data_IF_248621231831
#
_entry.id   IF_248621231831
#
_cell.length_a   1.000
_cell.length_b   1.000
_cell.length_c   1.000
_cell.angle_alpha   90.00
_cell.angle_beta   90.00
_cell.angle_gamma   90.00
#
_symmetry.space_group_name_H-M   'P 1'
#
loop_
_entity.id
_entity.type
_entity.pdbx_description
1 polymer ?
#
# COMPACT_ATOMS: atom_id res chain seq x y z
N UNK A 1 -21.64 25.31 -19.74
CA UNK A 1 -20.17 24.44 -20.22
C UNK A 1 -19.01 24.97 -19.68
N UNK A 2 -18.71 23.89 -18.82
CA UNK A 2 -17.40 23.56 -18.25
C UNK A 2 -17.78 23.03 -16.86
N UNK A 3 -17.70 21.28 -17.47
CA UNK A 3 -17.72 20.50 -16.22
C UNK A 3 -16.28 19.84 -15.69
N UNK A 4 -15.47 20.49 -15.73
CA UNK A 4 -14.11 20.21 -15.58
C UNK A 4 -13.84 19.95 -14.34
N UNK A 5 -14.30 20.83 -13.25
CA UNK A 5 -14.00 21.37 -11.93
C UNK A 5 -14.37 19.82 -10.90
N UNK A 6 -15.67 19.66 -11.60
CA UNK A 6 -15.68 18.54 -10.29
C UNK A 6 -15.62 16.78 -10.16
N UNK A 7 -14.66 16.77 -11.05
CA UNK A 7 -14.45 15.26 -10.73
C UNK A 7 -13.34 14.51 -9.73
N UNK A 8 -12.78 15.93 -9.06
CA UNK A 8 -11.44 15.66 -8.39
C UNK A 8 -11.87 15.01 -6.37
N UNK A 9 -13.35 15.87 -6.14
CA UNK A 9 -14.07 15.41 -5.02
C UNK A 9 -14.92 14.48 -5.16
N UNK A 10 -14.60 13.22 -5.14
CA UNK A 10 -15.26 12.17 -4.32
C UNK A 10 -14.97 12.27 -2.90
N UNK A 11 -15.96 13.06 -2.10
CA UNK A 11 -15.91 13.49 -0.68
C UNK A 11 -15.07 12.45 0.04
N UNK A 12 -13.94 12.41 0.36
CA UNK A 12 -13.76 11.51 1.79
C UNK A 12 -14.85 11.01 2.80
N UNK A 13 -15.97 12.72 2.65
CA UNK A 13 -17.05 11.91 3.52
C UNK A 13 -18.09 10.41 2.53
N UNK A 14 -17.76 10.47 1.34
CA UNK A 14 -18.62 9.50 0.68
C UNK A 14 -17.86 7.99 0.73
N UNK A 15 -16.81 8.23 0.81
CA UNK A 15 -15.54 7.01 1.10
C UNK A 15 -15.87 6.84 2.75
N UNK A 16 -15.72 7.74 3.06
CA UNK A 16 -15.78 7.06 5.26
C UNK A 16 -17.13 6.44 4.81
N UNK A 17 -18.63 6.85 4.35
CA UNK A 17 -19.88 6.18 4.37
C UNK A 17 -19.92 4.85 3.63
N UNK A 18 -19.04 5.08 2.63
CA UNK A 18 -19.22 3.55 1.71
C UNK A 18 -18.34 2.62 3.13
N UNK A 19 -17.08 2.91 3.81
CA UNK A 19 -16.55 2.45 4.87
C UNK A 19 -16.75 1.90 6.17
N UNK A 20 -17.53 2.52 6.45
CA UNK A 20 -18.67 3.14 7.82
C UNK A 20 -19.80 1.86 7.45
N UNK A 21 -20.50 2.39 6.49
CA UNK A 21 -21.83 1.41 5.92
C UNK A 21 -21.39 0.01 5.14
N UNK A 22 -20.22 -0.04 5.02
CA UNK A 22 -19.35 -1.81 4.77
C UNK A 22 -18.90 -1.90 6.66
N UNK A 23 -20.25 -1.86 6.84
CA UNK A 23 -19.68 -2.92 8.68
C UNK A 23 -18.99 -4.29 8.60
N UNK A 24 -18.79 -4.59 7.57
CA UNK A 24 -17.86 -5.91 6.76
C UNK A 24 -17.10 -6.29 7.71
N UNK A 25 -16.32 -5.00 8.53
CA UNK A 25 -14.68 -5.30 8.93
C UNK A 25 -14.99 -5.26 10.57
N UNK A 26 -16.30 -4.99 10.96
CA UNK A 26 -16.86 -5.41 12.68
C UNK A 26 -17.38 -7.29 12.56
N UNK A 27 -17.92 -7.78 11.82
CA UNK A 27 -18.01 -8.66 12.22
C UNK A 27 -17.36 -9.79 11.03
N UNK A 28 -16.62 -10.73 11.58
CA UNK A 28 -15.61 -12.11 11.09
C UNK A 28 -16.31 -12.90 10.46
N UNK A 29 -17.96 -13.05 10.68
CA UNK A 29 -18.44 -14.20 10.22
C UNK A 29 -19.89 -13.87 9.02
N UNK A 30 -19.64 -12.08 8.56
CA UNK A 30 -20.21 -11.74 7.44
C UNK A 30 -19.69 -11.69 6.42
N UNK A 31 -20.42 -12.20 5.33
CA UNK A 31 -20.06 -12.02 3.79
C UNK A 31 -19.49 -10.72 3.41
N UNK A 32 -17.75 -10.64 3.55
CA UNK A 32 -17.63 -9.19 3.24
C UNK A 32 -17.57 -8.67 1.61
N UNK A 33 -18.50 -7.77 1.38
CA UNK A 33 -18.61 -7.07 0.37
C UNK A 33 -17.54 -6.26 -0.17
N UNK A 34 -16.60 -6.95 -0.81
CA UNK A 34 -15.27 -6.37 -1.42
C UNK A 34 -15.50 -4.51 -1.72
N UNK A 35 -14.59 -3.97 -0.66
CA UNK A 35 -14.86 -2.24 -1.56
C UNK A 35 -14.63 -2.47 -3.21
N UNK A 36 -14.91 -1.46 -3.69
CA UNK A 36 -14.68 -1.34 -5.30
C UNK A 36 -13.09 -0.63 -5.63
N UNK A 37 -12.79 -1.85 -5.97
CA UNK A 37 -11.34 -0.97 -6.50
C UNK A 37 -10.61 0.24 -6.63
N UNK A 38 -12.03 0.83 -7.26
CA UNK A 38 -11.71 1.90 -7.54
C UNK A 38 -11.44 3.22 -6.27
N UNK A 39 -12.34 2.71 -5.17
CA UNK A 39 -12.24 3.58 -4.20
C UNK A 39 -10.64 3.33 -3.33
N UNK A 40 -10.00 2.19 -3.26
CA UNK A 40 -8.80 1.98 -3.22
C UNK A 40 -7.78 2.91 -3.93
N UNK A 41 -7.84 2.73 -5.30
CA UNK A 41 -7.35 3.49 -6.01
C UNK A 41 -7.32 5.00 -5.45
N UNK A 42 -8.74 5.34 -5.33
CA UNK A 42 -8.91 7.13 -5.06
C UNK A 42 -8.29 7.25 -4.01
N UNK A 43 -8.38 6.31 -2.69
CA UNK A 43 -7.41 6.76 -1.52
C UNK A 43 -6.03 7.02 -1.79
N UNK A 44 -5.30 5.91 -2.53
CA UNK A 44 -3.85 6.35 -2.82
C UNK A 44 -3.65 7.71 -3.99
N UNK A 45 -4.10 7.69 -4.67
CA UNK A 45 -4.24 8.85 -5.46
C UNK A 45 -4.81 10.13 -4.63
N UNK A 46 -5.62 10.35 -3.55
CA UNK A 46 -5.84 11.51 -2.84
C UNK A 46 -4.16 12.03 -2.22
N UNK A 47 -3.97 11.12 -1.68
CA UNK A 47 -2.14 10.96 -1.10
C UNK A 47 -1.36 12.07 -1.65
N UNK A 48 -1.69 12.58 -2.84
CA UNK A 48 -0.93 13.10 -4.06
C UNK A 48 -1.20 14.81 -3.37
N UNK A 49 -1.83 14.83 -2.81
CA UNK A 49 -2.85 16.48 -2.76
C UNK A 49 -3.19 17.35 -1.31
N UNK A 50 -3.04 16.38 -0.21
CA UNK A 50 -2.81 16.10 1.13
C UNK A 50 -1.95 16.75 2.22
N UNK A 51 -2.28 17.14 3.26
CA UNK A 51 -1.90 17.55 4.30
C UNK A 51 -2.10 16.68 4.97
N UNK A 52 -0.69 16.84 6.51
CA UNK A 52 -0.45 15.40 7.15
C UNK A 52 -1.90 15.10 7.92
N UNK A 53 -3.04 16.01 7.78
CA UNK A 53 -3.77 15.38 9.11
C UNK A 53 -4.77 14.36 7.98
N UNK A 54 -5.32 14.83 6.64
CA UNK A 54 -6.19 14.10 5.89
C UNK A 54 -4.78 12.43 5.27
N UNK A 55 -3.46 13.01 5.55
CA UNK A 55 -2.49 11.34 5.06
C UNK A 55 -3.37 11.02 6.33
N UNK A 56 -3.41 10.98 7.56
CA UNK A 56 -3.74 9.66 8.56
C UNK A 56 -4.51 9.39 8.73
N UNK A 57 -5.95 10.17 7.95
CA UNK A 57 -6.86 9.71 8.10
C UNK A 57 -7.52 8.13 6.71
N UNK A 58 -6.42 8.79 5.35
CA UNK A 58 -6.23 7.83 4.54
C UNK A 58 -5.61 6.75 5.04
N UNK A 59 -4.32 6.48 5.69
CA UNK A 59 -3.98 5.71 6.53
C UNK A 59 -4.67 4.65 7.41
N UNK A 60 -5.48 5.34 7.99
CA UNK A 60 -6.11 4.51 9.03
C UNK A 60 -7.42 3.86 8.31
N UNK A 61 -8.01 4.11 7.17
CA UNK A 61 -8.82 3.74 6.44
C UNK A 61 -8.32 2.51 5.33
N UNK A 62 -7.16 2.73 4.67
CA UNK A 62 -6.45 1.71 3.90
C UNK A 62 -5.85 0.58 4.83
N UNK A 63 -5.50 0.84 6.28
CA UNK A 63 -5.43 -0.21 7.37
C UNK A 63 -6.73 -1.27 7.34
N UNK A 64 -7.74 -0.44 7.80
CA UNK A 64 -9.07 -1.12 8.08
C UNK A 64 -9.60 -2.03 6.76
N UNK A 65 -9.19 -1.50 5.69
CA UNK A 65 -9.46 -2.42 4.21
C UNK A 65 -8.63 -3.67 4.74
N UNK A 66 -7.45 -3.60 4.91
CA UNK A 66 -6.31 -4.34 5.71
C UNK A 66 -6.35 -5.59 4.02
N UNK A 67 -6.26 -6.95 3.89
CA UNK A 67 -5.41 -7.09 2.89
C UNK A 67 -6.17 -7.13 1.71
N UNK A 68 -7.13 -6.49 1.06
CA UNK A 68 -7.74 -5.74 0.05
C UNK A 68 -7.11 -4.89 -0.51
N UNK A 69 -6.29 -3.85 0.14
CA UNK A 69 -5.21 -3.32 -0.43
C UNK A 69 -4.30 -3.30 -0.51
N UNK A 70 -3.72 -4.56 0.11
CA UNK A 70 -2.23 -4.62 -0.61
C UNK A 70 -1.89 -5.37 -1.96
N UNK A 71 -2.75 -5.36 -3.08
CA UNK A 71 -1.82 -5.35 -3.89
C UNK A 71 -1.74 -4.22 -4.93
N UNK A 72 -2.98 -3.03 -4.20
CA UNK A 72 -2.54 -1.67 -4.96
C UNK A 72 -1.64 -1.23 -4.02
N UNK A 73 -1.62 -1.02 -2.87
CA UNK A 73 -0.58 -0.68 -1.76
C UNK A 73 1.09 -1.11 -2.22
N UNK A 74 1.21 -2.68 -3.02
CA UNK A 74 2.52 -2.47 -3.19
C UNK A 74 2.77 -2.03 -4.35
N UNK A 75 1.70 -2.23 -5.74
CA UNK A 75 2.45 -1.36 -6.76
C UNK A 75 2.33 0.17 -6.94
N UNK A 76 2.04 0.99 -5.45
CA UNK A 76 2.12 2.26 -4.96
C UNK A 76 3.79 2.87 -4.41
N UNK A 77 4.35 1.33 -4.35
CA UNK A 77 5.97 1.58 -3.84
C UNK A 77 6.20 1.76 -4.87
N UNK A 78 6.20 1.66 -6.08
CA UNK A 78 6.65 2.33 -7.42
C UNK A 78 6.58 3.71 -7.33
N UNK A 79 5.71 4.43 -6.53
CA UNK A 79 5.34 6.15 -7.36
C UNK A 79 6.56 7.00 -6.87
N UNK A 80 6.55 8.22 -7.98
CA UNK A 80 7.44 8.92 -7.82
C UNK A 80 7.37 10.37 -6.43
N UNK A 81 5.65 9.72 -6.03
CA UNK A 81 5.59 10.88 -5.39
C UNK A 81 6.17 10.20 -3.37
N UNK A 82 6.91 10.81 -3.17
CA UNK A 82 7.24 10.45 -1.77
C UNK A 82 6.26 10.02 -0.73
N UNK A 83 5.33 11.17 -0.54
CA UNK A 83 4.25 10.86 0.24
C UNK A 83 3.36 9.40 -0.17
N UNK A 84 2.89 9.36 -1.26
CA UNK A 84 2.02 8.38 -1.68
C UNK A 84 2.79 6.88 -1.44
N UNK A 85 4.56 6.53 -1.73
CA UNK A 85 5.25 5.92 -1.68
C UNK A 85 5.76 5.45 0.15
N UNK A 86 5.42 7.05 1.01
CA UNK A 86 6.15 6.46 2.49
C UNK A 86 4.96 6.06 3.11
N UNK A 87 3.47 6.48 2.80
CA UNK A 87 2.63 6.10 3.07
C UNK A 87 1.71 4.70 3.12
N UNK A 88 1.73 4.32 1.59
CA UNK A 88 1.69 3.34 1.31
C UNK A 88 2.59 1.89 1.92
N UNK A 89 3.87 2.73 2.43
CA UNK A 89 5.05 1.69 2.76
C UNK A 89 4.43 1.74 4.36
N UNK A 90 3.93 2.56 4.96
CA UNK A 90 3.56 2.24 6.61
C UNK A 90 2.46 1.72 6.57
N UNK A 91 1.40 1.81 5.76
CA UNK A 91 -0.10 1.34 5.67
C UNK A 91 0.22 -0.54 5.44
N UNK A 92 0.98 -1.22 4.80
CA UNK A 92 1.68 -2.16 4.25
C UNK A 92 2.37 -3.18 5.56
N UNK A 93 3.35 -2.29 6.08
CA UNK A 93 3.92 -2.30 7.48
C UNK A 93 2.34 -2.54 8.68
N UNK A 94 1.91 -1.61 8.54
CA UNK A 94 0.82 -2.04 9.81
C UNK A 94 -0.39 -3.05 9.67
N UNK A 95 -0.89 -3.32 8.37
CA UNK A 95 -1.76 -4.20 8.17
C UNK A 95 -0.47 -5.88 8.38
N UNK A 96 0.57 -5.77 8.56
CA UNK A 96 1.96 -6.92 8.66
C UNK A 96 2.14 -8.03 8.11
N UNK A 97 1.85 -9.04 8.56
CA UNK A 97 2.90 -10.16 8.10
C UNK A 97 1.57 -10.39 6.72
N UNK A 98 1.03 -10.44 6.67
CA UNK A 98 -0.32 -10.79 5.54
C UNK A 98 0.21 -9.73 4.30
N UNK A 99 1.18 -8.82 4.05
CA UNK A 99 1.51 -7.95 3.68
C UNK A 99 3.20 -8.48 2.49
N UNK A 100 3.61 -9.66 3.37
CA UNK A 100 5.11 -10.13 3.09
C UNK A 100 4.93 -10.51 1.76
N UNK A 101 3.70 -11.51 1.13
CA UNK A 101 4.60 -12.52 0.28
C UNK A 101 3.77 -11.76 -0.89
N UNK A 102 3.21 -10.15 -1.06
CA UNK A 102 3.21 -9.34 -1.94
C UNK A 102 4.81 -8.60 -2.23
N UNK A 103 4.89 -8.03 -1.40
CA UNK A 103 6.20 -7.51 -1.01
C UNK A 103 7.67 -8.03 -1.38
N UNK A 104 7.27 -9.29 -1.23
CA UNK A 104 8.66 -10.35 -1.36
C UNK A 104 8.24 -10.46 -3.32
N UNK A 105 7.52 -10.45 -3.38
CA UNK A 105 7.20 -10.97 -5.27
C UNK A 105 7.46 -9.56 -5.60
N UNK A 106 7.24 -8.24 -5.44
CA UNK A 106 7.31 -7.32 -6.22
C UNK A 106 8.71 -6.66 -5.50
N UNK A 107 9.26 -7.18 -4.76
CA UNK A 107 11.30 -6.83 -4.83
C UNK A 107 11.83 -7.69 -5.73
N UNK A 108 11.33 -8.94 -5.84
CA UNK A 108 11.77 -9.79 -6.90
C UNK A 108 11.75 -9.48 -8.37
N UNK A 109 10.56 -8.42 -8.38
CA UNK A 109 10.31 -7.93 -10.00
C UNK A 109 11.29 -6.85 -9.99
N UNK A 110 11.48 -5.98 -9.06
CA UNK A 110 12.13 -4.49 -8.86
C UNK A 110 13.37 -4.59 -8.37
N UNK A 111 14.17 -5.44 -7.98
CA UNK A 111 15.39 -5.84 -7.61
C UNK A 111 16.34 -4.71 -7.71
N UNK A 112 16.40 -4.67 -9.27
CA UNK A 112 17.59 -4.16 -9.83
C UNK A 112 17.13 -2.16 -9.78
N UNK A 113 15.17 -2.18 -9.28
CA UNK A 113 15.49 -0.20 -9.79
C UNK A 113 15.84 -0.03 -8.41
N UNK A 114 16.97 0.95 -8.32
CA UNK A 114 17.32 1.32 -6.60
C UNK A 114 15.98 2.26 -6.37
N UNK A 115 15.11 2.90 -7.20
CA UNK A 115 14.47 4.44 -6.94
C UNK A 115 13.38 3.21 -5.97
N UNK A 116 13.07 2.10 -6.55
CA UNK A 116 11.55 1.11 -5.80
C UNK A 116 12.58 0.26 -4.60
N UNK A 117 13.87 -0.21 -5.06
CA UNK A 117 14.29 -0.90 -3.97
C UNK A 117 14.30 -1.27 -2.27
N UNK A 118 14.71 -0.06 -2.53
CA UNK A 118 15.32 0.54 -0.93
C UNK A 118 14.02 1.08 0.04
N UNK A 119 12.65 0.95 -0.34
CA UNK A 119 11.90 1.09 0.25
C UNK A 119 10.64 -0.41 0.51
N UNK A 120 11.23 -1.03 -0.74
CA UNK A 120 10.63 -2.09 -0.34
C UNK A 120 11.48 -3.10 0.41
N UNK A 121 12.98 -2.89 1.07
CA UNK A 121 13.72 -3.65 1.51
C UNK A 121 13.36 -3.14 2.93
N UNK A 122 13.12 -2.06 3.07
CA UNK A 122 12.72 -1.24 4.36
C UNK A 122 11.82 -2.09 4.96
N UNK A 123 10.32 -1.92 3.95
CA UNK A 123 9.22 -2.84 4.37
C UNK A 123 9.40 -4.22 4.65
N UNK A 124 10.47 -4.64 4.01
CA UNK A 124 10.62 -6.14 4.33
C UNK A 124 11.26 -6.79 5.33
N UNK A 125 11.80 -5.50 5.69
CA UNK A 125 13.03 -5.91 6.99
C UNK A 125 11.79 -5.39 8.43
N UNK A 126 11.02 -4.60 8.46
CA UNK A 126 10.29 -3.93 9.25
C UNK A 126 8.97 -5.28 9.49
N UNK A 127 8.77 -6.13 8.43
CA UNK A 127 7.89 -6.87 8.36
C UNK A 127 8.59 -8.45 9.06
N UNK A 128 10.04 -8.15 9.22
CA UNK A 128 10.58 -9.09 9.92
C UNK A 128 11.37 -10.29 8.95
N UNK A 129 11.40 -9.96 7.72
CA UNK A 129 11.85 -10.50 6.39
C UNK A 129 12.87 -9.93 5.71
N UNK A 130 13.89 -9.57 6.34
CA UNK A 130 15.20 -8.34 6.03
C UNK A 130 16.01 -8.99 4.75
N UNK A 131 15.96 -8.39 3.73
CA UNK A 131 16.71 -9.12 2.30
C UNK A 131 18.07 -9.31 2.72
N UNK A 132 18.54 -10.50 2.55
CA UNK A 132 20.14 -10.88 2.47
C UNK A 132 20.94 -9.87 1.83
N UNK A 133 21.47 -8.75 2.13
CA UNK A 133 22.69 -8.35 0.30
C UNK A 133 23.45 -9.78 0.66
N UNK A 134 23.38 -10.54 -0.70
CA UNK A 134 24.13 -11.59 -0.90
C UNK A 134 25.55 -11.16 -0.89
N UNK A 135 26.60 -11.78 0.05
CA UNK A 135 27.90 -11.08 0.31
C UNK A 135 28.50 -11.66 -1.00
N UNK A 136 30.16 -11.08 -1.23
CA UNK A 136 30.90 -11.35 -2.20
C UNK A 136 31.23 -12.95 -1.80
N UNK A 137 30.62 -13.29 -0.74
CA UNK A 137 31.22 -15.30 -0.17
C UNK A 137 29.82 -16.09 -0.96
N UNK A 138 28.85 -15.62 -0.89
CA UNK A 138 27.98 -16.57 -1.57
C UNK A 138 27.69 -16.64 -3.11
N UNK A 139 28.68 -15.93 -3.33
CA UNK A 139 28.91 -15.93 -5.22
C UNK A 139 29.82 -16.80 -5.16
N UNK A 140 30.68 -17.24 -4.41
CA UNK A 140 31.79 -18.28 -4.34
C UNK A 140 31.46 -19.88 -4.18
N UNK A 141 30.69 -20.21 -3.42
CA UNK A 141 29.65 -21.55 -3.25
C UNK A 141 29.69 -21.91 -4.61
N UNK A 142 28.48 -21.37 -5.24
CA UNK A 142 28.19 -21.62 -6.61
C UNK A 142 28.65 -21.81 -7.55
N UNK A 143 30.00 -21.44 -7.30
CA UNK A 143 31.05 -22.30 -8.62
C UNK A 143 31.70 -23.01 -8.33
N UNK A 144 31.91 -23.86 -6.95
CA UNK A 144 32.48 -25.06 -6.69
C UNK A 144 31.99 -26.03 -7.23
#
# INVERSE_FOLDING_TARGET
>A
MSLAVNNAVHNLEEIKLQLIHNNAFADPDRPQKPLPQESIHYLIKALEYTDAAFTSEVETLLVQVGQEAIPFLVEALASQNTNIRSTCAMVLIRIGRSSLAAVQRFYDQYRNDANVNWVVEFVLAELGAPVSKATQADLLEKVS
#
